data_IF_866383914803
#
_entry.id   IF_866383914803
#
_cell.length_a   1.000
_cell.length_b   1.000
_cell.length_c   1.000
_cell.angle_alpha   90.00
_cell.angle_beta   90.00
_cell.angle_gamma   90.00
#
_symmetry.space_group_name_H-M   'P 1'
#
loop_
_entity.id
_entity.type
_entity.pdbx_description
1 polymer ?
#
# COMPACT_ATOMS: atom_id res chain seq x y z
N UNK A 1 -28.21 -33.94 15.88
CA UNK A 1 -28.35 -32.98 14.81
C UNK A 1 -28.45 -31.49 15.71
N UNK A 2 -28.65 -31.37 16.42
CA UNK A 2 -28.48 -30.21 17.35
C UNK A 2 -26.94 -29.75 17.89
N UNK A 3 -26.17 -30.34 18.00
CA UNK A 3 -24.23 -30.09 18.36
C UNK A 3 -23.81 -30.22 16.44
N UNK A 4 -24.23 -30.15 15.32
CA UNK A 4 -23.86 -30.12 13.87
C UNK A 4 -24.11 -28.56 13.92
N UNK A 5 -25.34 -28.14 14.02
CA UNK A 5 -25.71 -26.84 13.50
C UNK A 5 -24.88 -25.58 14.52
N UNK A 6 -24.85 -26.12 15.90
CA UNK A 6 -23.92 -25.48 16.70
C UNK A 6 -22.15 -24.99 16.48
N UNK A 7 -21.90 -26.17 15.72
CA UNK A 7 -20.51 -26.46 15.53
C UNK A 7 -20.48 -25.66 13.63
N UNK A 8 -21.52 -25.85 13.02
CA UNK A 8 -21.23 -24.80 12.02
C UNK A 8 -21.46 -23.07 12.21
N UNK A 9 -22.38 -22.92 12.73
CA UNK A 9 -22.80 -21.70 13.40
C UNK A 9 -21.27 -20.90 14.17
N UNK A 10 -20.25 -21.74 15.40
CA UNK A 10 -19.63 -21.43 15.70
C UNK A 10 -18.23 -21.34 14.51
N UNK A 11 -17.86 -22.09 13.66
CA UNK A 11 -17.13 -21.97 12.44
C UNK A 11 -17.37 -21.26 11.32
N UNK A 12 -18.78 -20.66 10.81
CA UNK A 12 -19.25 -19.67 10.28
C UNK A 12 -18.56 -17.86 11.09
N UNK A 13 -18.98 -18.06 12.63
CA UNK A 13 -18.37 -16.72 13.44
C UNK A 13 -17.02 -16.33 13.35
N UNK A 14 -16.44 -17.87 13.40
CA UNK A 14 -15.04 -17.94 13.76
C UNK A 14 -14.52 -16.94 12.68
N UNK A 15 -14.76 -17.59 10.69
CA UNK A 15 -14.90 -17.43 9.42
C UNK A 15 -15.26 -16.05 9.22
N UNK A 16 -16.07 -14.94 9.95
CA UNK A 16 -16.76 -13.89 9.99
C UNK A 16 -15.05 -13.03 10.91
N UNK A 17 -14.89 -13.63 12.02
CA UNK A 17 -14.08 -12.57 12.82
C UNK A 17 -12.78 -12.24 12.25
N UNK A 18 -12.38 -13.74 11.70
CA UNK A 18 -10.95 -13.62 10.94
C UNK A 18 -11.16 -13.00 9.51
N UNK A 19 -12.10 -12.42 8.51
CA UNK A 19 -12.63 -12.05 7.53
C UNK A 19 -12.99 -10.55 7.90
N UNK A 20 -13.35 -9.98 9.43
CA UNK A 20 -12.61 -8.75 9.64
C UNK A 20 -11.75 -8.40 9.99
N UNK A 21 -11.06 -9.27 10.84
CA UNK A 21 -9.51 -8.83 10.97
C UNK A 21 -8.71 -8.57 9.41
N UNK A 22 -9.10 -9.62 8.32
CA UNK A 22 -8.46 -9.48 7.26
C UNK A 22 -8.82 -7.75 6.34
N UNK A 23 -10.15 -7.49 6.71
CA UNK A 23 -10.08 -6.27 5.91
C UNK A 23 -9.20 -4.97 7.09
N UNK A 24 -9.15 -5.47 7.55
CA UNK A 24 -7.94 -3.80 8.42
C UNK A 24 -6.90 -3.60 6.93
N UNK A 25 -6.23 -5.25 6.27
CA UNK A 25 -4.92 -4.72 5.45
C UNK A 25 -5.99 -4.69 3.97
N UNK A 26 -6.54 -4.81 3.81
CA UNK A 26 -7.01 -4.58 2.54
C UNK A 26 -6.56 -3.16 1.67
N UNK A 27 -6.43 -2.32 2.77
CA UNK A 27 -5.94 -0.72 2.02
C UNK A 27 -4.86 -0.50 1.67
N UNK A 28 -3.96 -1.70 2.69
CA UNK A 28 -2.40 -1.49 2.12
C UNK A 28 -2.11 -2.19 0.92
N UNK A 29 -3.18 -3.34 0.86
CA UNK A 29 -3.00 -3.81 -0.12
C UNK A 29 -3.13 -3.37 -1.43
N UNK A 30 -4.48 -2.78 -1.86
CA UNK A 30 -4.89 -2.17 -3.13
C UNK A 30 -3.47 -0.87 -3.23
N UNK A 31 -3.46 -0.26 -2.14
CA UNK A 31 -2.96 1.26 -2.82
C UNK A 31 -1.24 0.21 -2.94
N UNK A 32 -0.62 -0.64 -2.66
CA UNK A 32 0.59 -1.22 -3.01
C UNK A 32 0.20 -1.79 -4.27
N UNK A 33 -0.36 -2.09 -4.71
CA UNK A 33 -1.09 -2.68 -6.21
C UNK A 33 -1.08 -1.58 -7.13
N UNK A 34 -2.02 -0.22 -6.92
CA UNK A 34 -1.88 1.02 -7.33
C UNK A 34 -0.10 1.22 -7.71
N UNK A 35 0.67 1.77 -6.70
CA UNK A 35 2.41 1.94 -6.92
C UNK A 35 2.79 0.90 -8.21
N UNK A 36 2.39 -0.31 -7.61
CA UNK A 36 2.80 -1.55 -8.24
C UNK A 36 2.41 -0.92 -10.16
N UNK A 37 1.33 -1.40 -10.27
CA UNK A 37 0.97 -0.63 -11.66
C UNK A 37 1.25 0.64 -12.31
N UNK A 38 1.60 1.81 -11.20
CA UNK A 38 2.02 3.13 -11.58
C UNK A 38 3.81 3.05 -12.25
N UNK A 39 4.29 2.24 -10.77
CA UNK A 39 5.94 1.77 -11.29
C UNK A 39 5.83 1.18 -12.83
N UNK A 40 5.30 0.06 -12.54
CA UNK A 40 5.49 -0.57 -13.75
C UNK A 40 5.23 -0.11 -15.20
N UNK A 41 4.33 0.78 -15.19
CA UNK A 41 3.70 1.49 -16.57
C UNK A 41 4.82 2.66 -16.79
N UNK A 42 5.30 3.26 -16.51
CA UNK A 42 6.42 4.17 -15.49
C UNK A 42 8.22 3.89 -16.29
N UNK A 43 8.26 2.32 -15.71
CA UNK A 43 9.06 1.76 -16.55
C UNK A 43 9.41 1.25 -18.03
N UNK A 44 8.08 0.50 -18.62
CA UNK A 44 8.07 0.22 -19.73
C UNK A 44 8.19 1.55 -20.82
N UNK A 45 7.44 2.62 -20.03
CA UNK A 45 7.77 4.09 -20.78
C UNK A 45 9.20 4.23 -20.82
N UNK A 46 9.68 4.13 -19.95
CA UNK A 46 11.67 4.57 -20.21
C UNK A 46 12.56 3.83 -20.29
N UNK A 47 11.91 2.41 -20.54
CA UNK A 47 12.46 1.63 -21.43
C UNK A 47 13.01 1.27 -22.43
N UNK A 48 12.20 2.02 -23.35
CA UNK A 48 12.49 2.76 -24.65
C UNK A 48 13.52 3.52 -25.01
N UNK A 49 14.05 3.98 -24.28
CA UNK A 49 15.16 5.09 -23.79
C UNK A 49 16.66 4.93 -23.76
N UNK A 50 17.41 5.24 -24.42
CA UNK A 50 18.96 5.29 -24.20
C UNK A 50 18.59 5.87 -22.76
N UNK A 51 19.59 5.19 -21.66
CA UNK A 51 19.88 5.70 -20.08
C UNK A 51 19.73 4.72 -19.09
N UNK A 52 20.04 4.57 -18.09
CA UNK A 52 19.39 3.70 -16.29
C UNK A 52 18.41 4.04 -15.79
N UNK A 53 17.80 5.64 -16.37
CA UNK A 53 16.48 5.69 -15.74
C UNK A 53 15.31 5.24 -15.46
N UNK A 54 15.17 3.99 -16.18
CA UNK A 54 14.01 3.03 -15.59
C UNK A 54 14.33 2.52 -14.33
N UNK A 55 15.59 2.12 -13.91
CA UNK A 55 16.06 1.32 -12.74
C UNK A 55 15.23 1.63 -11.33
N UNK A 56 15.08 2.92 -11.50
CA UNK A 56 14.32 3.95 -10.27
C UNK A 56 12.99 3.00 -10.19
N UNK A 57 12.42 3.20 -10.97
CA UNK A 57 10.46 2.32 -11.57
C UNK A 57 10.96 1.17 -10.89
N UNK A 58 11.77 0.59 -11.35
CA UNK A 58 12.03 -0.86 -11.30
C UNK A 58 12.92 -1.44 -10.09
N UNK A 59 13.47 -0.47 -9.43
CA UNK A 59 13.71 -0.61 -8.02
C UNK A 59 12.70 -0.09 -6.89
N UNK A 60 11.68 0.32 -7.20
CA UNK A 60 10.68 0.50 -6.64
C UNK A 60 9.58 -0.67 -6.99
N UNK A 61 9.31 -0.81 -8.09
CA UNK A 61 8.72 -2.47 -8.15
C UNK A 61 9.01 -3.57 -7.07
N UNK A 62 10.44 -3.67 -6.85
CA UNK A 62 11.06 -4.40 -6.41
C UNK A 62 10.78 -4.55 -4.69
N UNK A 63 10.38 -3.05 -4.11
CA UNK A 63 10.41 -2.52 -2.99
C UNK A 63 8.47 -2.99 -2.92
N UNK A 64 7.86 -2.40 -4.08
CA UNK A 64 6.55 -2.99 -3.85
C UNK A 64 6.10 -4.49 -3.46
N UNK A 65 6.87 -5.16 -4.59
CA UNK A 65 6.73 -6.83 -4.27
C UNK A 65 7.51 -7.05 -2.54
N UNK A 66 8.12 -6.76 -2.26
CA UNK A 66 8.69 -7.24 -0.99
C UNK A 66 7.74 -7.05 0.35
N UNK A 67 6.71 -5.90 0.26
CA UNK A 67 5.94 -5.10 0.94
C UNK A 67 4.78 -5.88 0.38
N UNK A 68 3.94 -6.32 -0.56
CA UNK A 68 3.17 -7.26 -0.77
C UNK A 68 3.39 -8.85 -0.56
N UNK A 69 4.51 -9.17 -0.53
CA UNK A 69 5.37 -10.41 0.71
C UNK A 69 5.13 -10.50 1.90
N UNK A 70 5.65 -8.90 2.24
CA UNK A 70 4.79 -8.90 3.57
C UNK A 70 3.90 -9.07 4.21
N UNK A 71 2.89 -8.12 3.89
CA UNK A 71 1.20 -8.07 3.69
C UNK A 71 0.74 -9.27 3.81
N UNK A 72 1.18 -10.05 3.10
CA UNK A 72 0.28 -11.65 2.35
C UNK A 72 1.04 -12.59 3.62
N UNK A 73 2.25 -12.48 3.93
CA UNK A 73 2.22 -13.53 5.04
C UNK A 73 1.62 -13.13 6.10
N UNK A 74 1.46 -11.84 6.71
CA UNK A 74 0.62 -11.04 7.74
C UNK A 74 -1.00 -11.85 7.71
N UNK A 75 -1.22 -12.59 6.65
CA UNK A 75 -2.44 -12.93 6.74
C UNK A 75 -2.49 -14.25 7.55
N UNK A 76 -1.26 -14.74 7.42
CA UNK A 76 -1.31 -16.10 8.26
C UNK A 76 -0.74 -16.14 9.75
N UNK A 77 -0.20 -15.23 9.91
CA UNK A 77 0.64 -14.40 11.42
C UNK A 77 0.00 -13.66 11.47
N UNK A 78 -0.76 -13.16 12.36
CA UNK A 78 -0.91 -11.99 12.84
C UNK A 78 0.13 -11.22 13.77
N UNK A 79 1.30 -10.58 13.42
CA UNK A 79 1.82 -10.20 14.16
C UNK A 79 2.16 -8.33 13.88
N UNK A 80 1.88 -7.77 14.83
CA UNK A 80 1.97 -6.29 14.58
C UNK A 80 2.66 -5.30 14.17
N UNK A 81 3.91 -5.83 14.17
CA UNK A 81 4.80 -5.06 13.82
C UNK A 81 5.18 -4.72 12.30
N UNK A 82 4.24 -3.91 11.26
CA UNK A 82 4.62 -3.81 9.69
C UNK A 82 6.11 -2.76 9.79
N UNK A 83 6.91 -3.61 9.94
CA UNK A 83 8.53 -2.78 9.39
C UNK A 83 8.99 -2.66 8.22
N UNK A 84 8.69 -3.48 7.22
CA UNK A 84 9.30 -3.28 5.83
C UNK A 84 7.55 -2.85 5.24
N UNK A 85 6.78 -2.57 5.49
CA UNK A 85 5.57 -2.25 4.68
C UNK A 85 6.06 -0.14 5.48
N UNK A 86 6.47 -0.34 6.31
CA UNK A 86 6.91 1.11 6.62
C UNK A 86 7.55 1.80 5.76
N UNK A 87 9.09 0.78 5.91
CA UNK A 87 10.06 1.55 5.61
C UNK A 87 10.09 1.80 3.57
N UNK A 88 9.16 0.72 3.12
CA UNK A 88 8.40 0.62 1.78
C UNK A 88 7.96 1.88 1.63
N UNK A 89 6.89 2.18 2.26
CA UNK A 89 6.32 3.81 1.38
C UNK A 89 6.78 4.66 2.14
N UNK A 90 8.25 4.91 2.93
CA UNK A 90 9.28 5.84 3.32
C UNK A 90 9.74 5.69 1.92
N UNK A 91 10.36 4.37 1.32
CA UNK A 91 11.45 4.78 0.56
C UNK A 91 10.26 5.51 -1.06
N UNK A 92 9.10 4.93 -1.44
CA UNK A 92 8.49 5.57 -2.03
C UNK A 92 8.02 7.04 -2.15
N UNK A 93 7.64 7.51 -0.94
CA UNK A 93 7.37 8.87 -0.26
C UNK A 93 8.74 9.91 -1.00
N UNK A 94 10.09 9.12 -0.42
CA UNK A 94 11.46 9.97 -0.71
C UNK A 94 11.32 10.09 -1.82
N UNK A 95 11.04 9.04 -3.12
CA UNK A 95 11.36 8.85 -4.42
C UNK A 95 10.20 10.06 -4.74
N UNK A 96 9.12 10.33 -4.24
CA UNK A 96 8.28 10.90 -4.91
C UNK A 96 8.72 11.77 -4.75
N UNK A 97 9.28 13.02 -3.52
CA UNK A 97 9.89 13.90 -3.08
C UNK A 97 10.81 14.01 -4.24
N UNK A 98 11.64 13.63 -4.26
CA UNK A 98 12.97 13.73 -5.14
C UNK A 98 12.53 13.91 -6.86
N UNK A 99 11.51 13.45 -7.24
CA UNK A 99 10.94 13.37 -8.46
C UNK A 99 10.00 14.60 -8.51
N UNK A 100 9.79 15.23 -7.45
CA UNK A 100 9.04 16.66 -7.58
C UNK A 100 10.02 17.59 -7.64
N UNK A 101 11.19 17.71 -6.51
CA UNK A 101 12.16 18.37 -6.55
C UNK A 101 13.16 18.26 -8.24
N UNK A 102 13.50 17.42 -8.55
CA UNK A 102 13.62 17.18 -10.48
C UNK A 102 12.99 17.57 -11.57
N UNK A 103 11.62 17.70 -11.14
CA UNK A 103 10.77 18.98 -11.84
C UNK A 103 10.10 20.42 -11.70
N UNK A 104 10.96 20.62 -10.63
CA UNK A 104 11.60 22.13 -9.93
C UNK A 104 12.28 22.63 -10.85
N UNK A 105 13.66 21.70 -10.82
CA UNK A 105 15.35 21.87 -10.85
C UNK A 105 14.92 22.11 -12.60
N UNK A 106 13.58 21.51 -13.56
CA UNK A 106 13.66 21.84 -14.54
C UNK A 106 14.24 20.45 -15.68
N UNK A 107 14.35 19.20 -15.15
CA UNK A 107 15.39 17.88 -15.86
C UNK A 107 13.83 16.89 -16.00
N UNK A 108 12.44 17.59 -16.43
CA UNK A 108 11.51 16.53 -16.36
C UNK A 108 11.61 15.99 -17.47
N UNK A 109 12.15 16.17 -18.66
CA UNK A 109 12.40 15.69 -19.72
C UNK A 109 13.14 14.45 -19.70
N UNK A 110 13.70 14.42 -18.73
CA UNK A 110 15.04 13.20 -18.40
C UNK A 110 14.19 11.77 -18.17
N UNK A 111 12.87 12.82 -17.16
CA UNK A 111 12.33 11.22 -16.06
C UNK A 111 11.11 11.24 -16.46
N UNK A 112 10.29 11.66 -17.24
CA UNK A 112 9.24 11.76 -18.33
C UNK A 112 9.48 12.47 -19.79
N UNK A 113 10.13 11.65 -20.36
CA UNK A 113 10.34 12.38 -22.27
C UNK A 113 8.75 11.98 -22.44
N UNK A 114 7.97 11.54 -22.51
CA UNK A 114 6.65 11.32 -23.38
C UNK A 114 5.50 12.01 -23.03
N UNK A 115 5.84 13.26 -21.83
CA UNK A 115 5.10 14.31 -21.59
C UNK A 115 5.42 15.57 -22.18
N UNK A 116 4.33 15.78 -22.41
CA UNK A 116 4.69 17.50 -23.22
C UNK A 116 4.39 18.79 -21.89
N UNK A 117 4.94 19.86 -22.47
CA UNK A 117 5.13 21.30 -21.32
C UNK A 117 3.58 20.57 -20.63
N UNK A 118 2.77 20.95 -21.23
CA UNK A 118 1.70 21.22 -20.88
C UNK A 118 0.80 20.41 -19.91
N UNK A 119 1.41 19.30 -19.88
CA UNK A 119 0.53 18.18 -19.26
C UNK A 119 1.95 17.76 -17.98
N UNK A 120 3.00 18.62 -17.77
CA UNK A 120 3.52 18.22 -16.73
C UNK A 120 2.53 18.81 -14.94
N UNK A 121 1.75 19.36 -15.08
CA UNK A 121 0.79 19.72 -14.06
C UNK A 121 -0.30 18.16 -13.59
N UNK A 122 -0.08 17.27 -14.77
CA UNK A 122 -0.89 16.45 -14.22
C UNK A 122 0.40 15.10 -13.42
N UNK A 123 1.19 15.51 -13.74
CA UNK A 123 1.84 14.70 -13.07
C UNK A 123 2.46 14.63 -11.64
N UNK A 124 2.51 16.34 -11.63
CA UNK A 124 2.33 16.44 -10.66
C UNK A 124 1.47 16.37 -9.60
N UNK A 125 0.49 16.66 -9.87
CA UNK A 125 -0.75 16.12 -9.05
C UNK A 125 -0.53 14.86 -8.97
N UNK A 126 -0.14 13.74 -9.53
CA UNK A 126 0.05 12.42 -9.12
C UNK A 126 0.77 11.86 -8.22
N UNK A 127 2.24 12.98 -8.46
CA UNK A 127 3.29 12.32 -7.41
C UNK A 127 2.61 13.01 -5.96
N UNK A 128 1.65 14.23 -6.17
CA UNK A 128 1.22 14.50 -4.93
C UNK A 128 0.33 13.67 -3.98
N UNK A 129 -0.63 12.97 -4.70
CA UNK A 129 -1.68 12.16 -4.70
C UNK A 129 -1.05 11.16 -3.57
N UNK A 130 -0.06 10.53 -4.42
CA UNK A 130 0.94 9.48 -3.95
C UNK A 130 1.92 9.86 -2.57
N UNK A 131 2.26 10.89 -2.41
CA UNK A 131 2.60 11.25 -1.31
C UNK A 131 1.44 11.11 -0.40
N UNK A 132 0.72 11.44 -0.33
CA UNK A 132 -0.66 11.89 0.35
C UNK A 132 -1.29 10.29 0.77
N UNK A 133 -1.06 9.53 -0.02
CA UNK A 133 -1.56 8.28 0.11
C UNK A 133 -0.39 7.09 0.78
N UNK A 134 0.70 7.75 0.47
CA UNK A 134 2.04 7.17 1.61
C UNK A 134 1.81 7.51 3.27
N UNK A 135 1.40 8.65 3.54
CA UNK A 135 1.54 9.14 4.89
C UNK A 135 -0.05 8.63 5.39
N UNK A 136 -1.22 8.86 4.53
CA UNK A 136 -1.99 8.27 5.37
C UNK A 136 -1.74 6.98 4.89
N UNK A 137 -1.46 5.62 4.57
CA UNK A 137 -0.88 4.38 4.70
C UNK A 137 -0.24 4.56 6.49
N UNK A 138 0.74 5.72 6.52
CA UNK A 138 1.73 5.48 7.81
C UNK A 138 1.04 5.91 8.60
N UNK A 139 0.19 6.49 8.66
CA UNK A 139 -0.83 6.74 9.70
C UNK A 139 -1.52 5.75 10.22
N UNK A 140 -1.92 5.05 9.17
CA UNK A 140 -3.32 3.84 9.73
C UNK A 140 -2.15 2.66 9.83
N UNK A 141 -1.13 2.68 9.52
CA UNK A 141 -0.31 1.38 10.10
C UNK A 141 0.33 2.11 11.41
N UNK A 142 0.39 2.96 12.03
CA UNK A 142 0.71 3.28 13.43
C UNK A 142 -0.43 3.26 14.25
N UNK A 143 -1.48 3.32 13.89
CA UNK A 143 -2.58 3.38 14.38
C UNK A 143 -3.38 2.00 14.52
N UNK A 144 -2.56 1.06 13.33
CA UNK A 144 -2.94 -0.41 13.93
C UNK A 144 -1.81 -1.22 14.70
N UNK A 145 -0.57 -0.74 14.83
CA UNK A 145 -0.08 -1.08 15.86
C UNK A 145 0.39 -0.39 17.37
N UNK A 146 -0.62 0.90 17.61
CA UNK A 146 -1.05 0.81 18.76
C UNK A 146 -2.54 0.37 19.26
N UNK A 147 -3.16 -0.60 18.39
CA UNK A 147 -4.41 -1.20 18.65
C UNK A 147 -5.50 -0.18 19.14
N UNK A 148 -5.04 1.07 18.61
CA UNK A 148 -6.30 2.56 18.43
C UNK A 148 -7.14 2.66 17.74
N UNK A 149 -7.55 1.40 16.92
CA UNK A 149 -7.98 1.31 15.22
C UNK A 149 -9.84 1.20 15.61
N UNK A 150 -10.34 1.88 14.63
CA UNK A 150 -12.18 1.92 14.99
C UNK A 150 -12.38 0.02 14.63
N UNK A 151 -11.65 -0.44 14.01
CA UNK A 151 -12.27 -1.96 13.56
C UNK A 151 -11.64 -2.59 14.74
N UNK A 152 -10.94 -2.05 15.95
CA UNK A 152 -10.70 -2.83 17.26
C UNK A 152 -11.76 -2.89 18.06
N UNK A 153 -12.59 -1.78 18.09
CA UNK A 153 -13.55 -1.45 18.77
C UNK A 153 -14.94 -2.26 18.31
N UNK A 154 -15.21 -2.03 16.85
CA UNK A 154 -15.81 -2.98 16.38
C UNK A 154 -16.11 -4.25 16.73
N UNK A 155 -14.72 -4.77 16.86
CA UNK A 155 -14.15 -6.53 16.77
C UNK A 155 -14.59 -6.44 18.34
N UNK A 156 -14.11 -6.04 19.17
CA UNK A 156 -14.25 -5.95 20.03
C UNK A 156 -15.92 -6.26 20.83
N UNK A 157 -16.87 -5.08 20.51
CA UNK A 157 -18.22 -5.10 20.41
C UNK A 157 -18.99 -6.15 19.80
N UNK A 158 -18.06 -6.66 18.33
CA UNK A 158 -19.25 -7.64 18.03
C UNK A 158 -18.80 -8.96 18.47
N UNK A 159 -17.32 -9.30 19.47
CA UNK A 159 -17.35 -10.16 20.35
C UNK A 159 -18.21 -10.29 21.98
N UNK A 160 -18.57 -9.15 22.11
CA UNK A 160 -19.47 -9.22 23.44
C UNK A 160 -20.99 -9.27 22.76
N UNK A 161 -21.42 -9.04 21.66
CA UNK A 161 -23.06 -9.55 21.04
C UNK A 161 -22.52 -10.85 20.65
N UNK A 162 -21.89 -11.81 20.90
CA UNK A 162 -21.78 -12.98 20.42
C UNK A 162 -21.29 -14.15 21.97
N UNK A 163 -21.05 -13.42 22.78
CA UNK A 163 -21.45 -14.01 24.77
C UNK A 163 -22.61 -13.95 25.04
#
# INVERSE_FOLDING_TARGET
>A
MKDMSEMVDRGRKNLSIKSMAFNRFLIFRYVTAGFFFTNMYWMFLLFGRTGLYWLLPAALLLVDIAVAVEQTGKYWRPNHKLTLTMTGYWIQLASNMSLVMVMLFGFNRTFWPFINDQSQSVILIILLVGMGLCLLLEWRARLISQDQDKYFKLLQDFKVSLQ
#
